data_IF_280052059913
#
_entry.id   IF_280052059913
#
_cell.length_a   1.000
_cell.length_b   1.000
_cell.length_c   1.000
_cell.angle_alpha   90.00
_cell.angle_beta   90.00
_cell.angle_gamma   90.00
#
_symmetry.space_group_name_H-M   'P 1'
#
loop_
_entity.id
_entity.type
_entity.pdbx_description
1 polymer ?
#
# COMPACT_ATOMS: atom_id res chain seq x y z
N UNK A 1 -11.50 49.86 -15.66
CA UNK A 1 -10.74 48.57 -15.18
C UNK A 1 -10.54 47.60 -14.15
N UNK A 2 -11.45 46.40 -14.68
CA UNK A 2 -11.83 45.25 -13.44
C UNK A 2 -11.16 44.72 -13.11
N UNK A 3 -10.03 44.83 -11.71
CA UNK A 3 -9.47 43.88 -11.46
C UNK A 3 -9.74 43.47 -10.09
N UNK A 4 -11.19 43.38 -9.40
CA UNK A 4 -11.58 43.24 -8.19
C UNK A 4 -12.43 41.69 -7.97
N UNK A 5 -11.90 40.92 -8.87
CA UNK A 5 -12.71 39.37 -8.66
C UNK A 5 -11.68 38.42 -7.94
N UNK A 6 -10.35 38.60 -8.85
CA UNK A 6 -9.69 37.10 -8.76
C UNK A 6 -8.58 37.18 -7.56
N UNK A 7 -8.58 38.53 -6.85
CA UNK A 7 -7.51 38.78 -5.87
C UNK A 7 -8.37 38.32 -4.32
N UNK A 8 -9.53 38.30 -4.33
CA UNK A 8 -9.96 37.74 -3.14
C UNK A 8 -10.72 36.40 -3.20
N UNK A 9 -10.17 35.73 -4.57
CA UNK A 9 -10.59 33.89 -4.81
C UNK A 9 -8.95 33.86 -4.38
N UNK A 10 -7.70 34.01 -4.89
CA UNK A 10 -6.90 33.55 -4.95
C UNK A 10 -6.38 33.53 -3.10
N UNK A 11 -6.85 34.72 -2.55
CA UNK A 11 -6.34 35.09 -0.68
C UNK A 11 -7.01 33.84 -0.39
N UNK A 12 -8.34 33.34 -0.62
CA UNK A 12 -8.78 32.41 0.12
C UNK A 12 -8.50 30.82 -0.05
N UNK A 13 -7.94 30.74 -1.71
CA UNK A 13 -6.85 29.72 -1.50
C UNK A 13 -5.94 29.18 -0.67
N UNK A 14 -5.14 31.02 -0.39
CA UNK A 14 -3.90 30.60 -0.10
C UNK A 14 -4.41 30.54 1.75
N UNK A 15 -5.38 31.03 2.29
CA UNK A 15 -5.64 30.67 3.15
C UNK A 15 -6.23 29.18 3.44
N UNK A 16 -6.87 28.68 2.91
CA UNK A 16 -7.24 27.16 3.04
C UNK A 16 -6.07 26.50 2.62
N UNK A 17 -5.25 26.62 2.08
CA UNK A 17 -3.70 25.69 1.61
C UNK A 17 -3.26 25.69 3.13
N UNK A 18 -3.22 26.68 3.44
CA UNK A 18 -2.42 26.80 5.16
C UNK A 18 -3.11 25.93 6.00
N UNK A 19 -4.26 25.47 5.79
CA UNK A 19 -5.38 24.49 6.81
C UNK A 19 -5.21 23.35 6.12
N UNK A 20 -3.87 22.99 6.05
CA UNK A 20 -3.43 21.31 5.74
C UNK A 20 -3.82 20.29 6.86
N UNK A 21 -5.16 19.95 7.28
CA UNK A 21 -5.61 19.37 8.22
C UNK A 21 -6.01 17.98 6.86
N UNK A 22 -4.67 16.41 7.35
CA UNK A 22 -4.63 15.57 6.45
C UNK A 22 -6.28 14.83 6.07
N UNK A 23 -6.96 15.38 6.74
CA UNK A 23 -8.51 14.92 6.73
C UNK A 23 -9.08 15.04 5.44
N UNK A 24 -9.09 16.16 5.27
CA UNK A 24 -10.02 17.08 4.01
C UNK A 24 -9.90 16.76 2.76
N UNK A 25 -8.70 16.70 2.32
CA UNK A 25 -8.12 14.90 0.81
C UNK A 25 -8.75 13.78 0.75
N UNK A 26 -9.02 13.54 1.98
CA UNK A 26 -9.13 11.85 1.75
C UNK A 26 -10.85 11.85 1.88
N UNK A 27 -11.20 12.50 1.61
CA UNK A 27 -12.99 12.90 0.95
C UNK A 27 -12.93 13.08 -0.27
N UNK A 28 -12.23 14.15 -0.71
CA UNK A 28 -12.34 14.19 -2.16
C UNK A 28 -11.86 13.18 -3.59
N UNK A 29 -10.83 13.10 -2.71
CA UNK A 29 -10.14 11.16 -3.49
C UNK A 29 -9.71 9.66 -2.20
N UNK A 30 -10.75 9.37 -2.27
CA UNK A 30 -11.01 8.04 -1.65
C UNK A 30 -9.83 6.63 -2.27
N UNK A 31 -9.00 6.88 -1.71
CA UNK A 31 -7.64 5.99 -1.95
C UNK A 31 -8.13 4.49 -1.85
N UNK A 32 -7.99 3.80 -2.90
CA UNK A 32 -8.40 2.32 -3.62
C UNK A 32 -7.70 1.38 -2.93
N UNK A 33 -7.82 0.39 -2.80
CA UNK A 33 -7.00 -0.73 -2.90
C UNK A 33 -5.84 -0.63 -3.91
N UNK A 34 -4.43 -1.31 -3.48
CA UNK A 34 -3.97 -1.76 -4.90
C UNK A 34 -4.19 -2.38 -5.79
N UNK A 35 -3.87 -2.07 -7.03
CA UNK A 35 -4.58 -2.91 -8.59
C UNK A 35 -3.04 -3.96 -8.61
N UNK A 36 -2.75 -5.17 -7.68
CA UNK A 36 -1.74 -6.12 -8.15
C UNK A 36 -2.25 -6.97 -9.57
N UNK A 37 -1.67 -7.43 -10.58
CA UNK A 37 -2.22 -8.45 -11.18
C UNK A 37 -1.03 -9.88 -10.54
N UNK A 38 -2.26 -10.53 -10.00
CA UNK A 38 -1.34 -11.74 -9.37
C UNK A 38 -1.84 -13.36 -9.91
N UNK A 39 -0.80 -13.82 -10.11
CA UNK A 39 -0.75 -15.33 -10.26
C UNK A 39 -0.36 -16.14 -9.41
N UNK A 40 -1.19 -16.61 -8.79
CA UNK A 40 -0.90 -17.08 -7.40
C UNK A 40 -1.12 -18.58 -8.03
N UNK A 41 0.37 -19.12 -7.26
CA UNK A 41 0.62 -20.41 -7.20
C UNK A 41 -0.83 -21.23 -6.25
N UNK A 42 -1.03 -20.95 -5.40
CA UNK A 42 -2.12 -21.23 -4.06
C UNK A 42 -2.42 -19.83 -3.65
N UNK A 43 -4.21 -19.93 -3.09
CA UNK A 43 -5.11 -19.11 -2.60
C UNK A 43 -3.98 -19.00 -0.66
N UNK A 44 -3.84 -18.18 -0.51
CA UNK A 44 -3.72 -17.48 1.13
C UNK A 44 -4.59 -17.52 2.14
N UNK A 45 -4.81 -17.65 3.26
CA UNK A 45 -5.44 -17.63 4.10
C UNK A 45 -5.95 -15.86 4.24
N UNK A 46 -7.38 -15.83 4.22
CA UNK A 46 -7.82 -14.73 4.10
C UNK A 46 -7.84 -14.23 5.99
N UNK A 47 -7.07 -12.93 6.15
CA UNK A 47 -7.05 -11.76 7.16
C UNK A 47 -8.22 -11.40 7.93
N UNK A 48 -8.86 -10.60 6.55
CA UNK A 48 -10.10 -10.71 6.58
C UNK A 48 -11.37 -10.10 5.46
N UNK A 49 -12.53 -10.36 5.90
CA UNK A 49 -13.61 -9.95 4.59
C UNK A 49 -14.00 -9.03 4.73
N UNK A 50 -13.96 -7.90 5.64
CA UNK A 50 -14.85 -6.58 5.56
C UNK A 50 -13.61 -5.51 5.93
N UNK A 51 -13.78 -4.16 5.55
CA UNK A 51 -13.01 -3.26 6.12
C UNK A 51 -12.99 -3.23 7.78
N UNK A 52 -13.88 -3.41 8.27
CA UNK A 52 -14.57 -3.21 9.54
C UNK A 52 -13.73 -4.08 10.42
N UNK A 53 -13.00 -5.37 10.16
CA UNK A 53 -12.21 -6.28 10.75
C UNK A 53 -10.74 -5.27 10.81
N UNK A 54 -10.31 -4.29 9.98
CA UNK A 54 -9.02 -3.75 9.82
C UNK A 54 -8.65 -2.98 11.07
N UNK A 55 -7.48 -2.15 11.56
CA UNK A 55 -7.61 -1.53 12.17
C UNK A 55 -7.53 -0.10 11.64
N UNK A 56 -7.85 0.89 12.43
CA UNK A 56 -7.82 2.31 12.10
C UNK A 56 -8.35 2.18 10.64
N UNK A 57 -7.36 2.92 9.49
CA UNK A 57 -8.45 3.09 8.56
C UNK A 57 -7.89 2.27 7.09
N UNK A 58 -7.44 1.10 7.31
CA UNK A 58 -6.68 -0.11 6.95
C UNK A 58 -8.79 -0.50 5.87
N UNK A 59 -8.58 -0.88 4.98
CA UNK A 59 -8.87 -1.18 4.15
C UNK A 59 -8.61 -3.55 4.09
N UNK A 60 -9.81 -3.90 3.71
CA UNK A 60 -9.63 -5.62 3.53
C UNK A 60 -9.33 -5.51 1.75
N UNK A 61 -8.44 -5.45 1.27
CA UNK A 61 -7.65 -5.74 0.24
C UNK A 61 -7.77 -7.42 -0.47
N UNK A 62 -7.82 -7.83 -1.86
CA UNK A 62 -6.84 -8.83 -2.20
C UNK A 62 -5.78 -8.46 -2.50
N UNK A 63 -4.83 -8.64 -1.22
CA UNK A 63 -3.36 -8.92 -1.85
C UNK A 63 -2.11 -9.72 -1.91
N UNK A 64 -1.55 -10.25 -2.29
CA UNK A 64 -0.57 -11.48 -2.33
C UNK A 64 -1.17 -12.59 -2.16
N UNK A 65 -2.43 -12.82 -3.06
CA UNK A 65 -2.89 -14.07 -2.98
C UNK A 65 -3.86 -14.68 -2.05
N UNK A 66 -4.36 -13.77 -0.53
CA UNK A 66 -5.42 -13.81 -0.04
C UNK A 66 -5.96 -12.25 0.10
N UNK A 67 -6.88 -12.32 1.27
CA UNK A 67 -7.62 -10.70 1.91
C UNK A 67 -6.66 -10.39 2.72
N UNK A 68 -5.99 -9.29 2.91
CA UNK A 68 -5.25 -8.45 3.57
C UNK A 68 -5.84 -7.16 4.02
N UNK A 69 -5.38 -7.08 5.44
CA UNK A 69 -5.62 -5.65 5.83
C UNK A 69 -4.72 -4.45 5.34
N UNK A 70 -4.49 -3.36 4.63
CA UNK A 70 -4.13 -2.76 3.60
C UNK A 70 -4.45 -1.25 4.29
N UNK A 71 -3.43 -0.49 4.44
CA UNK A 71 -3.67 0.92 4.62
C UNK A 71 -3.43 1.52 3.19
N UNK A 72 -3.93 1.74 2.33
CA UNK A 72 -4.37 2.48 1.19
C UNK A 72 -3.26 3.43 1.18
N UNK A 73 -2.66 4.25 2.41
CA UNK A 73 -1.95 5.09 2.36
C UNK A 73 -0.51 5.11 2.66
N UNK A 74 -0.02 3.63 2.65
CA UNK A 74 0.95 3.30 3.14
C UNK A 74 2.05 2.70 2.24
N UNK A 75 3.21 3.02 1.57
CA UNK A 75 3.74 1.80 0.63
C UNK A 75 4.05 1.08 1.42
N UNK A 76 3.60 -0.12 0.97
CA UNK A 76 3.88 -1.74 1.23
C UNK A 76 5.22 -1.90 0.84
N UNK A 77 5.77 -1.50 -0.52
CA UNK A 77 6.95 -1.26 -0.79
C UNK A 77 8.10 -0.75 -0.02
N UNK A 78 7.77 0.00 0.76
CA UNK A 78 8.62 0.67 1.44
C UNK A 78 9.01 -0.04 3.16
N UNK A 79 8.57 -1.03 3.35
CA UNK A 79 7.98 -1.58 4.27
C UNK A 79 9.40 -2.63 4.75
N UNK A 80 10.23 -2.85 6.16
CA UNK A 80 11.53 -3.79 6.19
C UNK A 80 10.48 -5.66 5.91
N UNK A 81 11.50 -6.50 5.70
CA UNK A 81 11.37 -7.60 5.80
C UNK A 81 10.76 -8.00 7.07
N UNK A 82 9.77 -8.66 7.32
CA UNK A 82 9.24 -9.00 9.10
C UNK A 82 8.69 -10.38 8.94
N UNK A 83 9.33 -11.45 9.78
CA UNK A 83 9.50 -12.55 9.79
C UNK A 83 8.24 -12.82 11.04
N UNK A 84 7.60 -12.12 11.47
CA UNK A 84 6.88 -12.59 12.59
C UNK A 84 7.49 -12.62 13.70
N UNK A 85 6.71 -13.41 14.66
CA UNK A 85 6.78 -14.32 15.68
C UNK A 85 6.76 -15.90 15.87
N UNK A 86 6.16 -15.90 14.81
CA UNK A 86 6.31 -17.73 14.61
C UNK A 86 7.07 -18.12 13.87
N UNK A 87 7.45 -19.25 14.22
CA UNK A 87 8.83 -20.23 13.95
C UNK A 87 8.72 -21.55 12.77
N UNK A 88 7.35 -21.15 11.44
CA UNK A 88 7.25 -21.89 10.73
C UNK A 88 8.26 -21.27 9.64
N UNK A 89 7.99 -22.52 8.85
CA UNK A 89 9.40 -21.97 7.66
C UNK A 89 8.60 -22.32 6.50
N UNK A 90 8.18 -20.46 5.86
CA UNK A 90 7.36 -20.15 5.00
C UNK A 90 8.77 -19.45 3.82
N UNK A 91 9.31 -19.66 2.95
CA UNK A 91 10.15 -18.99 1.81
C UNK A 91 8.95 -18.14 1.13
N UNK A 92 9.25 -16.98 1.21
CA UNK A 92 8.38 -15.69 0.55
C UNK A 92 9.58 -14.40 0.00
N UNK A 93 8.48 -13.64 -0.63
CA UNK A 93 9.42 -12.49 -1.41
C UNK A 93 9.20 -11.31 -1.12
N UNK A 94 10.25 -10.65 -0.58
CA UNK A 94 10.00 -8.98 0.08
C UNK A 94 11.02 -8.43 -0.74
N UNK A 95 10.13 -6.78 -1.33
CA UNK A 95 11.14 -5.95 -1.97
C UNK A 95 12.09 -5.50 -1.02
N UNK A 96 13.18 -5.13 -1.58
CA UNK A 96 14.22 -4.75 -0.84
C UNK A 96 14.62 -3.15 -1.67
N UNK A 97 13.74 -2.03 -1.29
CA UNK A 97 14.62 -0.78 -1.67
C UNK A 97 15.83 -0.30 -1.72
N UNK A 98 16.59 -1.25 -0.84
CA UNK A 98 17.78 -0.38 -1.14
C UNK A 98 18.55 -1.29 -2.59
N UNK A 99 18.49 -2.45 -2.98
CA UNK A 99 18.89 -2.67 -3.79
C UNK A 99 17.87 -3.08 -5.25
N UNK A 100 16.61 -2.08 -5.26
CA UNK A 100 15.81 -2.22 -6.26
C UNK A 100 15.29 -3.76 -6.57
N UNK A 101 15.31 -4.57 -5.84
CA UNK A 101 15.18 -6.19 -6.11
C UNK A 101 13.67 -6.87 -5.19
N UNK A 102 13.52 -8.21 -5.86
CA UNK A 102 12.73 -8.99 -4.50
C UNK A 102 13.40 -9.85 -4.29
N UNK A 103 13.85 -10.20 -3.35
CA UNK A 103 14.81 -11.13 -2.43
C UNK A 103 13.47 -11.88 -1.51
N UNK A 104 14.17 -13.24 -1.26
CA UNK A 104 13.66 -14.27 -0.23
C UNK A 104 14.25 -13.79 1.05
N UNK A 105 13.07 -14.38 1.91
CA UNK A 105 13.22 -14.08 3.43
C UNK A 105 12.08 -15.48 3.94
N UNK A 106 12.38 -15.69 5.02
CA UNK A 106 12.07 -16.90 6.02
C UNK A 106 10.67 -16.23 6.45
N UNK A 107 9.31 -16.30 6.18
CA UNK A 107 8.29 -15.68 7.22
C UNK A 107 7.59 -16.98 8.01
N UNK A 108 7.90 -16.58 9.78
CA UNK A 108 7.26 -17.21 10.42
C UNK A 108 6.29 -17.74 10.07
N UNK A 109 4.78 -17.56 9.74
CA UNK A 109 3.37 -17.74 9.20
C UNK A 109 2.31 -16.85 10.38
N UNK A 110 2.91 -15.84 10.89
CA UNK A 110 1.90 -15.39 11.63
C UNK A 110 2.55 -13.64 11.62
N UNK A 111 1.89 -12.77 12.33
CA UNK A 111 2.43 -11.26 12.00
C UNK A 111 3.11 -11.07 10.88
N UNK A 112 3.86 -10.09 11.09
CA UNK A 112 4.71 -9.44 10.05
C UNK A 112 4.16 -8.75 9.27
N UNK A 113 4.38 -7.82 8.04
CA UNK A 113 3.94 -6.66 7.54
C UNK A 113 3.39 -7.12 6.25
N UNK A 114 2.60 -6.29 5.44
CA UNK A 114 2.65 -6.56 3.94
C UNK A 114 3.59 -6.77 2.85
N UNK A 115 4.79 -6.47 3.05
CA UNK A 115 5.84 -6.75 2.13
C UNK A 115 6.19 -8.34 2.07
N UNK A 116 5.31 -9.03 2.27
CA UNK A 116 5.48 -10.37 1.63
C UNK A 116 4.54 -11.14 0.63
N UNK A 117 5.38 -11.46 -0.73
CA UNK A 117 4.87 -11.77 -1.39
C UNK A 117 4.58 -13.50 -1.59
N UNK A 118 4.14 -13.94 -2.36
CA UNK A 118 4.15 -15.52 -2.29
C UNK A 118 4.92 -15.93 -3.60
N UNK A 119 5.17 -14.89 -4.42
CA UNK A 119 5.99 -15.08 -5.64
C UNK A 119 6.97 -13.97 -6.17
N UNK A 120 8.17 -14.24 -6.57
CA UNK A 120 8.86 -13.10 -7.35
C UNK A 120 8.16 -11.99 -7.80
N UNK A 121 7.28 -12.79 -9.35
CA UNK A 121 6.50 -11.64 -10.27
C UNK A 121 5.48 -11.04 -9.22
N UNK A 122 4.69 -11.69 -8.50
CA UNK A 122 3.83 -11.17 -7.51
C UNK A 122 4.59 -9.32 -6.89
N UNK A 123 5.94 -9.99 -6.26
CA UNK A 123 6.63 -9.05 -5.89
C UNK A 123 6.88 -7.63 -6.58
N UNK A 124 7.03 -8.38 -7.66
CA UNK A 124 7.83 -7.43 -8.74
C UNK A 124 6.43 -5.97 -9.23
N UNK A 125 5.58 -7.40 -9.58
CA UNK A 125 4.33 -6.81 -10.27
C UNK A 125 3.92 -5.25 -9.02
N UNK A 126 4.33 -6.09 -7.16
CA UNK A 126 3.50 -4.72 -6.90
C UNK A 126 4.49 -3.43 -6.43
N UNK A 127 5.78 -3.92 -6.87
CA UNK A 127 6.69 -2.59 -6.24
C UNK A 127 7.96 -2.43 -7.31
N UNK A 128 8.18 -3.17 -8.17
CA UNK A 128 9.16 -2.46 -9.28
C UNK A 128 8.08 -1.54 -10.44
N UNK A 129 8.80 -0.30 -10.67
CA UNK A 129 7.74 0.55 -11.23
C UNK A 129 8.65 0.03 -12.55
N UNK A 130 7.13 0.13 -13.43
CA UNK A 130 7.78 -0.18 -15.40
C UNK A 130 8.64 1.49 -15.10
N UNK A 131 10.08 1.10 -15.63
CA UNK A 131 10.59 2.03 -16.26
C UNK A 131 9.60 2.64 -17.69
N UNK A 132 9.90 3.48 -17.97
CA UNK A 132 8.74 3.98 -19.52
C UNK A 132 9.71 3.39 -20.17
N UNK A 133 9.19 3.10 -21.26
CA UNK A 133 9.81 2.36 -22.10
C UNK A 133 10.43 3.93 -22.80
N UNK A 134 11.64 4.12 -22.95
CA UNK A 134 12.19 5.50 -23.94
C UNK A 134 12.21 4.70 -25.66
#
# INVERSE_FOLDING_TARGET
MKFSGYVSILMLFVLFANVQRPGLTDWLFPKRCPRIREHCEFRERDLCTRNRQCQKNEKCCIFSCGKKCIDPQQDVCSLPKDAGFCMAYFPRWWYNKENDTCDVFIYGGCQGNNNNFQSQTICQSACQKKRPST
#
